data_IF_908480800719
#
_entry.id   IF_908480800719
#
_cell.length_a   1.000
_cell.length_b   1.000
_cell.length_c   1.000
_cell.angle_alpha   90.00
_cell.angle_beta   90.00
_cell.angle_gamma   90.00
#
_symmetry.space_group_name_H-M   'P 1'
#
loop_
_entity.id
_entity.type
_entity.pdbx_description
1 polymer ?
#
# COMPACT_ATOMS: atom_id res chain seq x y z
N UNK A 1 -4.69 20.50 -8.97
CA UNK A 1 -3.81 19.89 -7.86
C UNK A 1 -4.40 18.38 -7.91
N UNK A 2 -5.21 18.23 -7.31
CA UNK A 2 -6.10 16.95 -6.67
C UNK A 2 -5.69 16.11 -8.23
N UNK A 3 -6.85 16.17 -9.01
CA UNK A 3 -6.33 15.26 -9.95
C UNK A 3 -5.02 15.20 -10.78
N UNK A 4 -4.13 15.71 -10.70
CA UNK A 4 -3.11 14.96 -10.75
C UNK A 4 -2.27 14.19 -10.10
N UNK A 5 -2.14 14.69 -8.56
CA UNK A 5 -1.91 13.46 -7.52
C UNK A 5 -2.62 12.16 -7.58
N UNK A 6 -3.53 12.29 -8.12
CA UNK A 6 -4.88 11.08 -8.44
C UNK A 6 -4.80 10.53 -9.08
N UNK A 7 -4.40 10.86 -10.91
CA UNK A 7 -4.10 9.78 -11.82
C UNK A 7 -2.86 9.58 -11.59
N UNK A 8 -1.83 10.63 -11.05
CA UNK A 8 -0.09 10.16 -11.42
C UNK A 8 -0.11 9.13 -9.89
N UNK A 9 -0.69 9.05 -8.52
CA UNK A 9 -0.47 8.07 -7.96
C UNK A 9 -1.17 6.86 -8.60
N UNK A 10 -2.16 6.44 -9.04
CA UNK A 10 -2.86 5.52 -9.91
C UNK A 10 -1.58 5.29 -10.84
N UNK A 11 -1.10 5.69 -11.61
CA UNK A 11 -0.65 5.66 -12.77
C UNK A 11 1.08 5.46 -12.11
N UNK A 12 1.40 5.44 -11.54
CA UNK A 12 2.67 4.82 -10.62
C UNK A 12 2.90 3.69 -9.53
N UNK A 13 1.94 3.27 -9.32
CA UNK A 13 1.43 2.09 -8.38
C UNK A 13 1.17 1.01 -9.49
N UNK A 14 0.23 1.02 -10.47
CA UNK A 14 0.42 0.18 -11.89
C UNK A 14 1.14 -0.17 -12.27
N UNK A 15 1.93 1.23 -12.58
CA UNK A 15 3.81 0.80 -13.11
C UNK A 15 4.64 0.52 -12.37
N UNK A 16 4.54 0.75 -11.12
CA UNK A 16 5.30 -0.05 -10.29
C UNK A 16 5.16 -1.56 -10.12
N UNK A 17 3.63 -2.13 -9.86
CA UNK A 17 3.00 -3.07 -9.71
C UNK A 17 3.36 -3.82 -10.93
N UNK A 18 3.50 -3.25 -12.24
CA UNK A 18 3.84 -3.73 -13.46
C UNK A 18 5.51 -4.84 -13.57
N UNK A 19 6.00 -4.42 -12.43
CA UNK A 19 7.60 -4.23 -12.45
C UNK A 19 7.74 -5.36 -11.01
N UNK A 20 6.31 -5.76 -11.04
CA UNK A 20 6.69 -6.83 -9.97
C UNK A 20 6.84 -8.28 -9.99
N UNK A 21 7.85 -9.01 -9.81
CA UNK A 21 8.39 -10.45 -10.13
C UNK A 21 6.43 -11.23 -9.31
N UNK A 22 5.78 -11.75 -9.97
CA UNK A 22 4.63 -12.79 -9.94
C UNK A 22 4.72 -14.01 -10.22
N UNK A 23 5.55 -14.58 -11.27
CA UNK A 23 6.09 -16.30 -11.80
C UNK A 23 5.63 -17.21 -11.38
N UNK A 24 6.15 -17.32 -10.20
CA UNK A 24 6.02 -18.02 -9.19
C UNK A 24 5.06 -18.37 -8.41
N UNK A 25 4.37 -19.28 -7.40
CA UNK A 25 3.31 -19.58 -6.86
C UNK A 25 3.52 -19.26 -5.65
N UNK A 26 2.89 -17.72 -5.31
CA UNK A 26 3.21 -17.37 -4.26
C UNK A 26 3.07 -18.00 -2.54
N UNK A 27 2.35 -19.63 -2.58
CA UNK A 27 2.25 -20.52 -1.61
C UNK A 27 3.57 -21.34 -1.82
N UNK A 28 4.21 -21.54 -2.95
CA UNK A 28 5.85 -21.84 -2.82
C UNK A 28 6.61 -21.20 -2.59
N UNK A 29 6.89 -21.01 -1.56
CA UNK A 29 8.46 -19.71 -0.62
C UNK A 29 9.16 -20.15 -1.43
N UNK A 30 10.12 -21.31 -1.99
CA UNK A 30 11.50 -21.43 -2.60
C UNK A 30 11.27 -20.84 -3.71
N UNK A 31 10.27 -21.21 -4.65
CA UNK A 31 10.06 -20.68 -5.82
C UNK A 31 9.84 -19.08 -6.24
N UNK A 32 8.75 -18.80 -5.24
CA UNK A 32 8.47 -17.39 -4.95
C UNK A 32 10.57 -16.13 -4.65
N UNK A 33 10.81 -16.94 -3.60
CA UNK A 33 12.23 -16.07 -3.05
C UNK A 33 13.16 -16.48 -4.12
N UNK A 34 13.67 -17.43 -4.55
CA UNK A 34 14.58 -17.93 -5.76
C UNK A 34 13.90 -16.59 -7.51
N UNK A 35 12.79 -16.48 -7.28
CA UNK A 35 12.34 -14.84 -7.88
C UNK A 35 12.60 -13.88 -7.46
N UNK A 36 12.44 -13.57 -6.44
CA UNK A 36 12.83 -12.47 -5.39
C UNK A 36 13.58 -11.60 -5.33
N UNK A 37 14.78 -12.94 -5.24
CA UNK A 37 16.24 -12.88 -5.00
C UNK A 37 17.18 -12.22 -6.91
N UNK A 38 16.21 -12.73 -7.62
CA UNK A 38 16.70 -12.53 -8.67
C UNK A 38 16.65 -10.65 -8.96
N UNK A 39 15.66 -10.33 -9.17
CA UNK A 39 14.82 -8.81 -8.93
C UNK A 39 15.71 -7.99 -8.33
N UNK A 40 16.74 -7.54 -9.76
CA UNK A 40 17.46 -5.99 -9.34
C UNK A 40 16.11 -4.75 -8.81
N UNK A 41 14.94 -5.14 -9.29
CA UNK A 41 14.16 -3.61 -8.82
C UNK A 41 13.24 -4.04 -7.64
N UNK A 42 13.48 -4.94 -7.10
CA UNK A 42 11.96 -4.87 -5.60
C UNK A 42 11.73 -3.90 -5.05
N UNK A 43 13.37 -3.40 -4.55
CA UNK A 43 13.14 -2.25 -3.54
C UNK A 43 12.30 -1.46 -4.35
N UNK A 44 12.93 -0.96 -5.52
CA UNK A 44 12.53 0.62 -6.25
C UNK A 44 10.46 0.12 -6.59
N UNK A 45 9.99 -1.33 -6.98
CA UNK A 45 8.97 -1.16 -7.15
C UNK A 45 8.12 -1.26 -6.02
N UNK A 46 8.55 -1.63 -4.84
CA UNK A 46 7.66 -1.19 -3.63
C UNK A 46 7.28 0.55 -3.31
N UNK A 47 8.81 0.97 -3.31
CA UNK A 47 8.95 2.50 -2.87
C UNK A 47 7.64 3.05 -3.75
N UNK A 48 8.04 2.83 -5.20
CA UNK A 48 7.15 3.02 -6.02
C UNK A 48 5.89 3.14 -5.75
N UNK A 49 5.65 2.13 -5.68
CA UNK A 49 3.93 1.70 -4.63
C UNK A 49 3.59 2.58 -3.79
N UNK A 50 4.31 2.13 -2.66
CA UNK A 50 4.02 3.36 -1.58
C UNK A 50 4.13 4.96 -2.20
N UNK A 51 4.64 5.54 -2.93
CA UNK A 51 4.93 6.66 -3.42
C UNK A 51 3.68 6.88 -3.85
N UNK A 52 3.18 5.94 -5.10
CA UNK A 52 2.29 5.78 -5.48
C UNK A 52 0.25 5.98 -4.70
N UNK A 53 0.98 5.26 -3.91
CA UNK A 53 -0.17 5.53 -2.78
C UNK A 53 -0.46 6.74 -1.87
N UNK A 54 0.77 7.39 -1.69
CA UNK A 54 1.27 8.46 -0.88
C UNK A 54 0.58 9.64 -1.73
N UNK A 55 0.77 9.92 -2.97
CA UNK A 55 -0.31 10.58 -4.03
C UNK A 55 -1.16 10.29 -3.67
N UNK A 56 -1.75 9.44 -4.53
CA UNK A 56 -3.35 9.00 -3.90
C UNK A 56 -3.80 9.67 -2.74
N UNK A 57 -3.31 8.92 -1.63
CA UNK A 57 -3.64 10.01 -0.18
C UNK A 57 -3.56 12.03 0.04
N UNK A 58 -3.11 12.45 -0.70
CA UNK A 58 -2.36 13.75 -0.67
C UNK A 58 -3.56 14.27 -2.40
N UNK A 59 -4.09 13.15 -2.69
CA UNK A 59 -5.03 14.08 -3.78
C UNK A 59 -6.15 13.92 -3.24
N UNK A 60 -6.23 12.85 -2.68
CA UNK A 60 -7.68 12.72 -1.63
C UNK A 60 -7.94 13.87 -0.70
N UNK A 61 -6.90 14.28 0.08
CA UNK A 61 -6.58 14.89 1.01
C UNK A 61 -6.90 16.13 0.69
N UNK A 62 -6.38 16.83 -0.43
CA UNK A 62 -6.58 17.94 -1.38
C UNK A 62 -8.11 17.82 -2.16
N UNK A 63 -8.61 16.85 -2.48
CA UNK A 63 -9.93 17.03 -2.95
C UNK A 63 -10.78 17.36 -1.78
N UNK A 64 -10.77 16.89 -0.22
CA UNK A 64 -11.27 17.15 0.74
C UNK A 64 -11.68 18.13 0.74
N UNK A 65 -9.78 19.15 1.46
CA UNK A 65 -10.22 20.33 1.67
C UNK A 65 -10.92 21.54 1.12
N UNK A 66 -11.19 20.80 -0.54
CA UNK A 66 -12.06 21.85 -1.66
C UNK A 66 -13.50 21.64 -1.17
N UNK A 67 -13.64 20.47 -1.07
CA UNK A 67 -15.14 20.03 -0.65
C UNK A 67 -15.85 20.50 0.44
N UNK A 68 -14.82 20.71 1.58
CA UNK A 68 -15.50 20.96 3.33
C UNK A 68 -15.50 22.60 3.55
N UNK A 69 -16.04 23.45 2.59
CA UNK A 69 -15.86 24.66 2.54
C UNK A 69 -17.36 24.76 3.25
N UNK A 70 -18.16 24.52 3.80
CA UNK A 70 -19.72 24.43 3.84
C UNK A 70 -19.50 24.46 5.67
N UNK A 71 -20.12 25.08 6.50
CA UNK A 71 -19.96 25.48 8.12
C UNK A 71 -20.80 24.46 9.03
N UNK A 72 -20.65 23.62 9.23
CA UNK A 72 -21.09 22.78 10.40
C UNK A 72 -20.60 21.19 10.32
N UNK A 73 -21.52 19.95 10.50
CA UNK A 73 -21.14 18.83 10.79
C UNK A 73 -19.81 18.69 9.84
N UNK A 74 -19.80 18.57 8.39
CA UNK A 74 -18.43 18.49 7.88
C UNK A 74 -16.95 18.66 8.31
N UNK A 75 -16.95 19.26 9.39
CA UNK A 75 -15.63 19.90 9.93
C UNK A 75 -14.99 18.41 10.60
N UNK A 76 -15.75 18.08 11.04
CA UNK A 76 -14.97 16.46 12.95
C UNK A 76 -14.77 15.46 11.17
N UNK A 77 -16.15 15.36 10.00
CA UNK A 77 -15.85 14.10 9.18
C UNK A 77 -14.74 14.35 8.53
N UNK A 78 -14.42 15.44 8.24
CA UNK A 78 -13.45 15.58 7.54
C UNK A 78 -11.57 15.99 7.85
N UNK A 79 -11.71 15.64 9.34
CA UNK A 79 -10.94 15.58 9.99
C UNK A 79 -10.14 14.20 10.40
N UNK A 80 -11.92 13.42 10.46
CA UNK A 80 -11.60 12.08 10.83
C UNK A 80 -11.33 11.36 9.61
N UNK A 81 -11.42 11.82 8.35
CA UNK A 81 -11.16 11.29 7.26
C UNK A 81 -9.62 10.96 7.03
N UNK A 82 -9.12 12.25 7.29
CA UNK A 82 -7.95 12.61 7.33
C UNK A 82 -6.64 11.96 7.99
N UNK A 83 -7.18 11.71 9.53
CA UNK A 83 -6.89 10.82 10.08
C UNK A 83 -6.64 9.12 10.14
N UNK A 84 -7.56 8.54 9.71
CA UNK A 84 -7.83 7.76 8.72
C UNK A 84 -6.60 7.54 7.67
N UNK A 85 -6.99 8.14 6.74
CA UNK A 85 -6.14 8.26 5.09
C UNK A 85 -4.50 8.22 6.04
N UNK A 86 -4.28 9.09 6.77
CA UNK A 86 -2.63 9.08 7.24
C UNK A 86 -2.23 8.00 8.07
N UNK A 87 -2.93 7.18 8.81
CA UNK A 87 -3.15 5.72 9.31
C UNK A 87 -2.52 4.75 8.49
N UNK A 88 -4.33 5.13 7.14
CA UNK A 88 -3.79 3.70 6.38
C UNK A 88 -2.55 3.87 5.21
N UNK A 89 -1.80 5.19 5.42
CA UNK A 89 -0.84 5.68 4.79
C UNK A 89 0.36 4.69 5.32
N UNK A 90 0.33 4.92 6.60
CA UNK A 90 1.54 4.28 7.48
C UNK A 90 1.68 2.86 7.90
N UNK A 91 0.40 2.09 7.80
CA UNK A 91 0.27 1.19 8.01
C UNK A 91 0.56 0.66 6.71
N UNK A 92 0.57 0.98 5.35
CA UNK A 92 0.66 0.92 3.83
C UNK A 92 2.11 0.81 3.79
N UNK A 93 3.18 2.09 4.63
CA UNK A 93 4.47 2.03 4.36
C UNK A 93 5.08 1.04 5.54
N UNK A 94 4.49 1.23 6.58
CA UNK A 94 5.22 -0.49 7.34
C UNK A 94 4.92 -1.72 6.25
N UNK A 95 3.81 -2.23 6.00
CA UNK A 95 3.80 -2.76 4.47
C UNK A 95 5.04 -3.11 3.21
N UNK A 96 4.89 -1.94 3.05
CA UNK A 96 6.24 -1.75 2.18
C UNK A 96 7.27 -2.03 2.51
N UNK A 97 7.95 -1.31 4.00
CA UNK A 97 9.03 -1.60 4.44
C UNK A 97 9.49 -3.67 5.06
N UNK A 98 8.33 -4.08 4.99
CA UNK A 98 8.32 -5.25 5.34
C UNK A 98 8.69 -6.09 4.27
N UNK A 99 7.91 -6.15 3.19
CA UNK A 99 7.59 -6.86 1.90
C UNK A 99 8.80 -6.21 0.90
N UNK A 100 8.83 -5.08 0.73
CA UNK A 100 9.91 -4.26 -0.06
C UNK A 100 11.18 -4.38 0.56
N UNK A 101 11.66 -4.16 1.71
CA UNK A 101 13.03 -4.24 2.29
C UNK A 101 13.51 -5.33 3.27
N UNK A 102 12.60 -5.85 4.27
CA UNK A 102 13.22 -6.46 5.14
C UNK A 102 13.13 -8.05 4.34
N UNK A 103 12.07 -8.39 3.59
CA UNK A 103 12.07 -9.57 2.91
C UNK A 103 12.77 -9.62 1.85
N UNK A 104 12.92 -8.73 1.15
CA UNK A 104 13.97 -8.39 0.20
C UNK A 104 15.76 -9.18 0.78
N UNK A 105 16.07 -8.17 1.87
CA UNK A 105 17.04 -8.39 2.33
C UNK A 105 17.13 -9.94 2.76
N UNK A 106 16.13 -10.40 3.52
CA UNK A 106 15.89 -11.82 4.08
C UNK A 106 16.65 -12.86 2.72
N UNK A 107 15.59 -12.63 2.02
CA UNK A 107 15.67 -13.44 0.82
C UNK A 107 17.03 -13.41 0.13
N UNK A 108 17.36 -12.30 -0.03
CA UNK A 108 19.00 -12.19 -0.91
C UNK A 108 20.31 -13.22 -0.30
N UNK A 109 20.02 -12.74 1.93
CA UNK A 109 20.73 -13.51 2.28
C UNK A 109 20.82 -14.67 2.18
N UNK A 110 19.18 -15.20 2.28
CA UNK A 110 18.68 -16.97 1.75
C UNK A 110 19.54 -17.18 0.87
N UNK A 111 19.56 -16.61 -0.28
CA UNK A 111 19.92 -16.90 -2.10
C UNK A 111 21.57 -17.31 -1.98
N UNK A 112 22.18 -16.35 -1.30
CA UNK A 112 23.72 -16.35 -0.74
C UNK A 112 24.07 -17.42 -0.21
N UNK A 113 23.22 -18.41 0.89
CA UNK A 113 23.84 -18.95 1.69
C UNK A 113 23.84 -20.38 1.47
N UNK A 114 24.88 -21.45 2.07
CA UNK A 114 25.25 -22.69 1.61
C UNK A 114 24.94 -23.74 2.70
N UNK A 115 25.23 -24.79 2.55
CA UNK A 115 24.89 -25.95 3.98
C UNK A 115 23.92 -25.63 4.79
N UNK A 116 24.51 -25.92 6.04
CA UNK A 116 23.23 -26.09 6.78
C UNK A 116 22.48 -24.28 7.42
N UNK A 117 23.07 -23.47 7.01
CA UNK A 117 22.85 -22.16 7.25
C UNK A 117 21.57 -21.80 6.09
N UNK A 118 21.90 -22.22 5.22
CA UNK A 118 20.94 -22.23 4.11
C UNK A 118 19.50 -22.27 4.50
N UNK A 119 19.05 -23.39 5.45
CA UNK A 119 17.73 -23.73 5.80
C UNK A 119 17.71 -22.49 6.80
N UNK A 120 18.16 -22.19 7.99
CA UNK A 120 17.96 -21.29 8.84
C UNK A 120 17.73 -19.91 8.19
N UNK A 121 18.35 -19.41 7.20
CA UNK A 121 18.49 -18.37 6.43
C UNK A 121 16.74 -18.50 5.79
N UNK A 122 15.98 -19.81 5.18
CA UNK A 122 14.97 -19.51 4.67
C UNK A 122 13.71 -19.67 5.63
N UNK A 123 13.90 -20.22 6.87
CA UNK A 123 13.20 -19.82 8.11
C UNK A 123 12.97 -18.38 8.43
N UNK A 124 13.54 -17.24 8.80
CA UNK A 124 13.67 -16.09 8.58
C UNK A 124 13.07 -15.58 7.40
N UNK A 125 13.44 -15.86 6.23
CA UNK A 125 12.51 -15.50 4.90
C UNK A 125 11.20 -15.32 5.00
N UNK A 126 11.19 -16.66 5.64
CA UNK A 126 9.51 -17.53 5.26
C UNK A 126 8.66 -16.67 7.03
N UNK A 127 9.69 -15.93 8.06
CA UNK A 127 8.87 -15.22 9.00
C UNK A 127 8.50 -13.61 8.06
N UNK A 128 9.42 -13.21 7.68
CA UNK A 128 9.18 -11.94 7.06
C UNK A 128 7.88 -12.61 6.27
N UNK A 129 7.70 -13.02 5.08
CA UNK A 129 6.95 -13.33 4.22
C UNK A 129 5.65 -13.89 5.30
N UNK A 130 5.16 -14.35 5.86
CA UNK A 130 4.22 -14.15 6.92
C UNK A 130 3.90 -13.09 7.78
N UNK A 131 4.88 -12.38 8.48
CA UNK A 131 4.71 -11.19 8.72
C UNK A 131 3.75 -9.83 7.81
N UNK A 132 4.37 -10.21 6.38
CA UNK A 132 4.07 -9.49 5.24
C UNK A 132 2.19 -10.05 4.98
N UNK A 133 2.07 -11.31 4.96
CA UNK A 133 0.74 -11.93 4.70
C UNK A 133 -0.14 -11.12 5.62
N UNK A 134 0.16 -11.36 7.29
CA UNK A 134 -0.55 -10.77 8.07
C UNK A 134 -0.76 -8.98 8.01
N UNK A 135 0.18 -8.42 7.75
CA UNK A 135 0.19 -7.12 7.46
C UNK A 135 -1.23 -6.84 6.31
N UNK A 136 -0.61 -7.88 5.39
CA UNK A 136 -1.47 -7.40 3.70
C UNK A 136 -3.38 -8.12 4.30
N UNK A 137 -3.22 -9.13 4.92
CA UNK A 137 -4.54 -9.30 5.59
C UNK A 137 -5.26 -8.41 6.20
N UNK A 138 -4.59 -7.51 6.76
CA UNK A 138 -5.08 -6.11 7.71
C UNK A 138 -5.17 -4.65 6.54
N UNK A 139 -4.81 -5.02 5.47
CA UNK A 139 -4.46 -3.48 4.43
C UNK A 139 -6.17 -3.78 3.83
N UNK A 140 -6.25 -4.99 2.60
CA UNK A 140 -7.89 -5.08 2.45
C UNK A 140 -8.77 -4.31 3.32
N UNK A 141 -9.04 -4.95 4.38
CA UNK A 141 -9.82 -4.45 5.34
C UNK A 141 -9.75 -2.61 5.82
N UNK A 142 -8.99 -2.51 6.06
CA UNK A 142 -8.48 -0.50 5.75
C UNK A 142 -8.60 0.27 4.80
N UNK A 143 -8.25 -0.56 3.36
CA UNK A 143 -8.77 -0.04 2.45
C UNK A 143 -10.25 0.08 2.26
N UNK A 144 -11.24 -0.87 2.87
CA UNK A 144 -12.60 -0.73 2.51
C UNK A 144 -13.13 0.20 3.36
N UNK A 145 -12.54 0.69 4.30
CA UNK A 145 -12.58 1.31 5.52
C UNK A 145 -12.25 2.91 4.42
N UNK A 146 -10.96 3.20 3.40
CA UNK A 146 -11.01 4.44 3.33
C UNK A 146 -12.17 4.74 1.96
N UNK A 147 -12.53 3.18 1.06
CA UNK A 147 -13.67 3.16 0.26
C UNK A 147 -15.17 3.61 0.62
N UNK A 148 -14.96 3.12 1.86
CA UNK A 148 -16.55 3.62 2.83
C UNK A 148 -16.41 4.86 2.97
N UNK A 149 -15.62 5.84 3.48
CA UNK A 149 -15.01 7.49 3.80
C UNK A 149 -15.59 7.88 2.51
N UNK A 150 -14.87 7.47 1.65
CA UNK A 150 -15.29 8.25 0.21
C UNK A 150 -16.42 7.77 -0.51
N UNK A 151 -17.18 6.96 -0.03
CA UNK A 151 -18.76 6.82 -0.19
C UNK A 151 -19.61 7.65 0.65
N UNK A 152 -19.04 7.58 1.39
CA UNK A 152 -20.18 9.18 2.59
C UNK A 152 -20.25 9.89 2.23
N UNK A 153 -18.71 10.24 1.70
CA UNK A 153 -18.70 12.19 1.26
C UNK A 153 -18.87 12.44 0.08
N UNK A 154 -19.16 11.50 -0.88
CA UNK A 154 -20.25 11.94 -2.13
C UNK A 154 -21.46 11.39 -2.65
N UNK A 155 -21.61 10.54 -1.03
CA UNK A 155 -22.96 10.96 -0.76
C UNK A 155 -23.96 11.89 -0.25
N UNK A 156 -23.16 12.51 0.90
CA UNK A 156 -23.21 14.09 1.18
C UNK A 156 -23.08 14.92 0.12
N UNK A 157 -22.62 15.16 -1.22
CA UNK A 157 -22.16 15.78 -1.81
C UNK A 157 -23.42 15.39 -2.89
N UNK A 158 -24.27 14.60 -3.36
CA UNK A 158 -25.04 14.34 -3.87
C UNK A 158 -26.34 14.43 -3.56
N UNK A 159 -26.48 14.79 -2.41
CA UNK A 159 -27.71 14.94 -1.21
C UNK A 159 -27.89 16.23 -1.25
N UNK A 160 -26.76 16.95 -1.12
CA UNK A 160 -27.05 18.71 -1.13
C UNK A 160 -26.89 19.45 -2.56
N UNK A 161 -27.15 18.52 -3.64
CA UNK A 161 -27.07 19.03 -5.08
C UNK A 161 -28.73 18.46 -5.27
N UNK A 162 -29.10 17.96 -4.90
CA UNK A 162 -31.08 17.77 -4.74
C UNK A 162 -31.65 18.80 -4.33
N UNK A 163 -31.25 19.17 -3.26
CA UNK A 163 -32.37 20.37 -2.84
C UNK A 163 -32.09 21.97 -2.90
N UNK A 164 -31.26 21.97 -4.10
CA UNK A 164 -31.56 23.30 -5.06
C UNK A 164 -32.25 23.03 -5.83
#
# INVERSE_FOLDING_TARGET
MAAVLLVAGVVMSFAAGALHPEGANANDHAAAFAEYARSNLWIGVHLGQFAGMAALVAGLLVLGSVAGGAPGRSYWTARLGSWAAAAALALYGALQAVDGVALKHSVDAWAAAEGAEKAVRFAAAEDMRWLEWGMRSNTVPTLAGIALILVWTLGLLASSLRRS
#
